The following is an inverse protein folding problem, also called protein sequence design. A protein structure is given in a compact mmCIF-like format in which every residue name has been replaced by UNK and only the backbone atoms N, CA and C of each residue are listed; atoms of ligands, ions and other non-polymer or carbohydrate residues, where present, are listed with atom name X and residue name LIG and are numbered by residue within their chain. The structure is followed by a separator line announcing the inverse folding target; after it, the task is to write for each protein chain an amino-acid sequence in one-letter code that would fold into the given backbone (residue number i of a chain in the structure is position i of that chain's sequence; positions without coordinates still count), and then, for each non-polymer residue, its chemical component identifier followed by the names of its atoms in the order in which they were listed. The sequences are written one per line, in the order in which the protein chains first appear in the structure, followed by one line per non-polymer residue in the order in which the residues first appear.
data_IF_846469244113
#
_entry.id   IF_846469244113
#
_cell.length_a   1.000
_cell.length_b   1.000
_cell.length_c   1.000
_cell.angle_alpha   90.00
_cell.angle_beta   90.00
_cell.angle_gamma   90.00
#
_symmetry.space_group_name_H-M   'P 1'
#
loop_
_entity.id
_entity.type
_entity.pdbx_description
1 polymer ?
#
# COMPACT_ATOMS: atom_id res chain seq x y z
N UNK A 1 -42.03 34.86 21.91
CA UNK A 1 -42.26 33.63 21.99
C UNK A 1 -41.50 33.16 20.33
N UNK A 2 -42.17 34.26 19.33
CA UNK A 2 -41.80 33.34 17.96
C UNK A 2 -40.52 33.94 17.57
N UNK A 3 -39.84 35.19 17.92
CA UNK A 3 -38.50 35.56 17.56
C UNK A 3 -37.40 34.55 17.38
N UNK A 4 -37.25 33.56 19.00
CA UNK A 4 -36.23 32.90 18.81
C UNK A 4 -36.50 31.83 18.36
N UNK A 5 -37.49 31.20 17.90
CA UNK A 5 -37.89 30.10 16.70
C UNK A 5 -37.10 30.28 15.14
N UNK A 6 -37.41 31.61 15.16
CA UNK A 6 -36.74 31.98 14.21
C UNK A 6 -35.54 32.27 13.88
N UNK A 7 -34.55 32.86 14.89
CA UNK A 7 -33.31 32.88 14.85
C UNK A 7 -32.60 31.36 15.31
N UNK A 8 -32.94 30.40 15.87
CA UNK A 8 -32.17 29.21 15.87
C UNK A 8 -32.61 28.64 14.60
N UNK A 9 -33.50 28.94 13.56
CA UNK A 9 -33.32 28.08 12.38
C UNK A 9 -32.55 29.40 11.34
N UNK A 10 -32.30 30.53 11.68
CA UNK A 10 -30.89 31.11 10.51
C UNK A 10 -29.78 30.60 10.97
N UNK A 11 -30.02 30.39 12.32
CA UNK A 11 -28.12 29.58 13.05
C UNK A 11 -27.76 28.49 12.30
N UNK A 12 -28.84 27.55 12.06
CA UNK A 12 -29.12 26.39 11.49
C UNK A 12 -28.69 26.29 10.30
N UNK A 13 -29.05 27.26 9.04
CA UNK A 13 -29.15 27.55 8.11
C UNK A 13 -27.44 28.14 7.45
N UNK A 14 -26.70 28.66 8.58
CA UNK A 14 -25.48 29.32 8.60
C UNK A 14 -24.30 28.36 8.73
N UNK A 15 -24.82 27.61 9.64
CA UNK A 15 -23.96 26.20 10.04
C UNK A 15 -23.50 25.38 9.43
N UNK A 16 -25.22 25.16 8.63
CA UNK A 16 -24.88 23.85 7.55
C UNK A 16 -24.47 24.34 6.31
N UNK A 17 -24.36 25.65 5.53
CA UNK A 17 -23.60 26.36 4.86
C UNK A 17 -22.46 26.46 5.13
N UNK A 18 -21.58 26.83 6.16
CA UNK A 18 -20.30 26.27 6.62
C UNK A 18 -19.62 25.11 6.10
N UNK A 19 -19.76 24.06 6.62
CA UNK A 19 -19.47 22.72 6.87
C UNK A 19 -19.51 22.58 5.34
N UNK A 20 -20.98 22.67 4.31
CA UNK A 20 -20.91 22.58 2.95
C UNK A 20 -19.49 23.53 1.97
N UNK A 21 -19.59 24.44 2.64
CA UNK A 21 -18.00 25.29 2.14
C UNK A 21 -16.78 24.84 2.70
N UNK A 22 -16.71 24.31 3.70
CA UNK A 22 -15.56 23.89 4.19
C UNK A 22 -15.17 22.56 3.66
N UNK A 23 -15.77 21.68 3.50
CA UNK A 23 -16.00 20.11 3.01
C UNK A 23 -15.78 20.24 1.38
N UNK A 24 -15.79 21.27 0.77
CA UNK A 24 -15.67 21.37 -1.13
C UNK A 24 -14.41 21.50 -0.86
N UNK A 25 -13.94 22.91 -0.15
CA UNK A 25 -12.10 23.77 -0.01
C UNK A 25 -11.60 22.30 0.22
N UNK A 26 -11.90 20.98 0.76
CA UNK A 26 -10.74 20.55 1.47
C UNK A 26 -10.45 18.92 0.10
N UNK A 27 -11.78 19.17 -0.56
CA UNK A 27 -11.79 18.27 -1.39
C UNK A 27 -11.11 19.15 -2.62
N UNK A 28 -11.04 19.92 -2.87
CA UNK A 28 -10.68 20.24 -3.87
C UNK A 28 -8.79 20.72 -3.68
N UNK A 29 -8.19 20.87 -2.26
CA UNK A 29 -7.05 20.58 -2.21
C UNK A 29 -6.29 19.23 -2.10
N UNK A 30 -7.12 18.15 -1.77
CA UNK A 30 -7.09 16.82 -1.83
C UNK A 30 -6.85 16.37 -3.77
N UNK A 31 -7.79 16.75 -4.28
CA UNK A 31 -7.45 16.84 -5.73
C UNK A 31 -6.42 16.90 -6.86
N UNK A 32 -5.96 18.64 -5.89
CA UNK A 32 -4.68 19.49 -6.36
C UNK A 32 -3.48 18.56 -5.75
N UNK A 33 -3.29 17.37 -6.34
CA UNK A 33 -1.42 16.79 -6.11
C UNK A 33 -0.61 17.62 -7.23
N UNK A 34 0.21 18.52 -7.00
CA UNK A 34 1.32 18.65 -7.89
C UNK A 34 1.29 19.51 -9.14
N UNK A 35 1.48 20.77 -8.96
CA UNK A 35 1.95 21.08 -10.46
C UNK A 35 3.12 20.47 -11.11
N UNK A 36 2.98 19.55 -12.07
CA UNK A 36 4.65 19.63 -12.20
C UNK A 36 5.45 20.50 -12.95
N UNK A 37 6.15 21.50 -12.14
CA UNK A 37 7.48 22.20 -12.24
C UNK A 37 8.34 21.71 -13.79
N UNK A 38 7.51 21.81 -15.10
CA UNK A 38 8.42 21.78 -15.81
C UNK A 38 9.60 22.94 -16.19
N UNK A 39 10.55 22.81 -15.06
CA UNK A 39 11.56 23.65 -15.82
C UNK A 39 12.48 23.17 -16.80
N UNK A 40 12.42 23.15 -17.65
CA UNK A 40 13.38 23.49 -19.28
C UNK A 40 14.68 23.38 -18.68
N UNK A 41 15.63 22.45 -18.78
CA UNK A 41 16.44 21.94 -19.18
C UNK A 41 17.13 21.32 -20.36
N UNK A 42 18.17 22.24 -20.81
CA UNK A 42 18.41 21.90 -22.25
C UNK A 42 18.99 20.92 -22.87
N UNK A 43 18.76 19.97 -23.28
CA UNK A 43 18.80 18.75 -23.22
C UNK A 43 19.96 18.83 -24.98
N UNK A 44 21.19 18.64 -24.97
CA UNK A 44 22.14 18.53 -25.70
C UNK A 44 22.28 17.10 -26.27
N UNK A 45 21.69 16.68 -27.70
CA UNK A 45 21.73 15.31 -28.17
C UNK A 45 22.99 14.72 -28.13
N UNK A 46 23.35 13.81 -27.82
CA UNK A 46 23.88 13.12 -28.25
C UNK A 46 24.20 11.61 -27.56
N UNK A 47 23.84 10.38 -27.64
CA UNK A 47 24.15 9.07 -27.75
C UNK A 47 23.06 7.94 -28.03
N UNK A 48 23.56 7.59 -29.10
CA UNK A 48 22.87 6.09 -29.54
C UNK A 48 21.73 5.86 -28.99
N UNK A 49 20.73 4.90 -29.87
CA UNK A 49 19.53 4.28 -29.51
C UNK A 49 20.34 3.24 -28.65
N UNK A 50 20.01 3.13 -27.28
CA UNK A 50 20.05 1.57 -26.72
C UNK A 50 18.85 0.86 -27.25
N UNK A 51 18.26 -0.04 -27.97
CA UNK A 51 17.82 -0.62 -28.04
C UNK A 51 17.14 -1.30 -26.39
N UNK A 52 16.29 -0.30 -25.65
CA UNK A 52 15.57 -1.64 -24.45
C UNK A 52 14.49 -2.22 -25.07
N UNK A 53 14.87 -3.57 -25.86
CA UNK A 53 13.78 -4.34 -26.00
C UNK A 53 13.26 -4.97 -24.73
N UNK A 54 13.49 -4.26 -23.62
CA UNK A 54 12.91 -5.61 -22.41
C UNK A 54 11.20 -5.59 -22.55
N UNK A 55 11.27 -6.99 -23.47
CA UNK A 55 9.79 -7.35 -23.23
C UNK A 55 9.22 -7.35 -21.26
N UNK A 56 7.99 -7.13 -21.18
CA UNK A 56 7.54 -6.81 -19.85
C UNK A 56 8.13 -8.44 -19.84
N UNK A 57 8.74 -8.86 -18.48
CA UNK A 57 8.39 -10.40 -18.15
C UNK A 57 7.91 -10.18 -17.11
N UNK A 58 6.74 -10.84 -17.78
CA UNK A 58 5.45 -11.26 -17.20
C UNK A 58 5.57 -12.46 -16.64
N UNK A 59 5.27 -12.68 -15.22
CA UNK A 59 5.64 -13.53 -14.91
C UNK A 59 3.97 -14.97 -15.14
N UNK A 60 3.90 -15.35 -15.74
CA UNK A 60 2.89 -16.28 -16.69
C UNK A 60 2.55 -17.60 -16.00
N UNK A 61 3.37 -17.71 -14.74
CA UNK A 61 3.35 -18.76 -14.02
C UNK A 61 4.32 -18.97 -12.90
N UNK A 62 3.62 -19.15 -11.51
CA UNK A 62 3.94 -20.00 -10.81
C UNK A 62 2.78 -20.21 -9.70
N UNK A 63 2.18 -20.77 -9.82
CA UNK A 63 0.37 -20.82 -9.59
C UNK A 63 0.12 -20.63 -8.25
N UNK A 64 -0.48 -19.59 -7.86
CA UNK A 64 -1.38 -19.19 -6.81
C UNK A 64 -2.06 -20.20 -6.37
N UNK A 65 -1.53 -20.62 -4.90
CA UNK A 65 -2.35 -22.12 -4.61
C UNK A 65 -2.36 -21.53 -2.80
N UNK A 66 -3.74 -21.97 -2.82
CA UNK A 66 -3.93 -21.77 -1.23
C UNK A 66 -3.54 -23.78 -0.52
N UNK A 67 -2.90 -23.48 0.27
CA UNK A 67 -2.68 -24.98 1.41
C UNK A 67 -3.75 -25.44 1.81
N UNK A 68 -3.66 -26.77 1.93
CA UNK A 68 -4.76 -27.58 2.47
C UNK A 68 -5.18 -27.33 4.33
N UNK A 69 -3.80 -26.98 4.65
CA UNK A 69 -3.01 -26.52 5.85
C UNK A 69 -2.77 -25.35 6.05
N UNK A 70 -3.12 -24.04 6.76
CA UNK A 70 -2.31 -23.16 7.23
C UNK A 70 -0.94 -23.94 7.63
N UNK A 71 0.17 -23.06 7.42
CA UNK A 71 1.73 -23.55 7.75
C UNK A 71 2.07 -21.95 9.10
N UNK A 72 2.48 -22.75 10.29
CA UNK A 72 3.02 -21.77 10.97
C UNK A 72 4.23 -21.06 10.78
N UNK A 73 4.35 -19.93 10.74
CA UNK A 73 5.21 -19.37 10.24
C UNK A 73 6.24 -18.15 11.27
N UNK A 74 7.55 -17.67 11.17
CA UNK A 74 8.26 -16.75 11.70
C UNK A 74 8.81 -16.52 11.30
N UNK A 75 8.81 -14.53 10.66
CA UNK A 75 9.58 -14.42 9.79
C UNK A 75 10.36 -13.39 10.33
N UNK A 76 11.53 -12.93 10.27
CA UNK A 76 12.43 -11.51 10.52
C UNK A 76 12.24 -11.15 9.50
N UNK A 77 13.00 -9.78 9.19
CA UNK A 77 12.66 -9.31 7.51
C UNK A 77 12.22 -7.69 7.73
N UNK A 78 12.79 -7.38 6.13
CA UNK A 78 12.50 -5.76 6.24
C UNK A 78 11.08 -5.60 5.60
N UNK A 79 10.82 -4.38 6.05
CA UNK A 79 9.36 -3.83 5.03
C UNK A 79 9.76 -3.31 3.62
N UNK A 80 9.25 -4.41 2.79
CA UNK A 80 9.39 -3.81 1.44
C UNK A 80 8.34 -2.97 0.93
N UNK A 81 6.52 -2.70 1.36
CA UNK A 81 5.67 -1.57 1.08
C UNK A 81 4.87 -1.73 1.62
N UNK A 82 4.16 -0.80 2.07
CA UNK A 82 2.62 -0.81 2.41
C UNK A 82 1.31 -1.19 1.11
N UNK A 83 0.69 -1.88 1.21
CA UNK A 83 -0.17 -2.28 0.67
C UNK A 83 -2.26 -1.69 1.04
N UNK A 84 -2.84 -1.92 0.56
CA UNK A 84 -4.31 -1.50 0.91
C UNK A 84 -4.47 -0.44 2.02
N UNK A 85 -4.68 0.89 2.13
CA UNK A 85 -5.13 2.16 2.97
C UNK A 85 -3.77 2.03 4.10
N UNK A 86 -2.22 0.97 3.94
CA UNK A 86 -1.45 0.82 5.05
C UNK A 86 -2.24 -0.47 5.91
N UNK A 87 -2.53 -1.53 5.72
CA UNK A 87 -3.58 -2.12 6.55
C UNK A 87 -2.78 -3.77 6.36
N UNK A 88 -2.27 -4.00 4.76
CA UNK A 88 -1.36 -5.29 4.19
C UNK A 88 0.32 -4.15 4.59
N UNK A 89 0.98 -5.36 4.30
CA UNK A 89 2.59 -4.51 3.75
C UNK A 89 3.43 -6.10 3.29
N UNK A 90 4.43 -5.48 2.51
CA UNK A 90 5.22 -6.46 1.69
C UNK A 90 6.75 -6.73 2.75
N UNK A 91 7.24 -8.42 2.79
CA UNK A 91 8.35 -8.13 3.21
C UNK A 91 9.30 -9.23 2.99
N UNK A 92 10.71 -8.61 2.89
CA UNK A 92 11.66 -9.37 2.33
C UNK A 92 12.23 -10.13 3.81
N UNK A 93 12.81 -11.81 4.02
CA UNK A 93 13.76 -11.91 4.64
C UNK A 93 14.95 -12.48 3.80
N UNK A 94 15.79 -12.88 4.75
CA UNK A 94 17.15 -13.34 4.34
C UNK A 94 16.96 -15.16 4.26
N UNK A 95 15.80 -15.27 4.83
CA UNK A 95 15.22 -16.76 4.93
C UNK A 95 14.18 -17.13 4.48
N UNK A 96 14.32 -18.03 3.59
CA UNK A 96 13.50 -18.81 2.43
C UNK A 96 12.67 -19.79 3.42
N UNK A 97 11.15 -19.68 3.06
CA UNK A 97 9.92 -20.52 3.15
C UNK A 97 9.41 -21.39 2.34
N UNK A 98 9.50 -21.95 2.04
CA UNK A 98 8.54 -23.08 0.30
C UNK A 98 9.01 -22.37 -0.65
N UNK A 99 10.33 -21.80 -1.24
CA UNK A 99 10.98 -21.61 -1.27
C UNK A 99 10.53 -20.02 -2.11
N UNK A 100 10.16 -19.37 -1.12
CA UNK A 100 10.10 -18.04 -0.96
C UNK A 100 10.47 -16.98 0.18
N UNK A 101 11.38 -15.59 -0.47
CA UNK A 101 12.26 -15.08 0.84
C UNK A 101 11.48 -13.65 0.26
N UNK A 102 9.95 -13.83 0.14
CA UNK A 102 9.74 -12.58 0.01
C UNK A 102 7.85 -13.16 0.61
N UNK A 103 7.14 -11.90 1.27
CA UNK A 103 6.51 -12.41 2.38
C UNK A 103 4.91 -10.97 2.19
N UNK A 104 4.02 -11.45 1.52
CA UNK A 104 2.57 -10.70 1.39
C UNK A 104 2.22 -10.86 3.05
N UNK A 105 1.74 -10.10 3.91
CA UNK A 105 1.44 -10.19 5.17
C UNK A 105 -0.07 -9.65 5.00
N UNK A 106 -0.63 -10.04 5.35
CA UNK A 106 -2.65 -9.48 5.78
C UNK A 106 -2.35 -9.13 7.50
N UNK A 107 -2.59 -8.55 7.73
CA UNK A 107 -2.33 -7.53 9.36
C UNK A 107 -3.54 -6.82 9.59
N UNK A 108 -4.93 -6.81 8.62
CA UNK A 108 -5.79 -5.29 8.73
C UNK A 108 -5.46 -4.57 9.55
N UNK A 109 -4.17 -3.97 9.61
CA UNK A 109 -4.04 -2.40 9.84
C UNK A 109 -3.83 -2.63 11.11
N UNK A 110 -3.52 -3.78 12.31
CA UNK A 110 -3.79 -3.63 13.45
C UNK A 110 -2.15 -3.24 13.96
N UNK A 111 -0.93 -3.39 13.24
CA UNK A 111 -0.03 -3.03 13.77
C UNK A 111 0.80 -2.49 12.47
N UNK A 112 1.00 -0.80 12.44
CA UNK A 112 0.94 -0.05 11.52
C UNK A 112 2.97 -0.12 11.94
N UNK A 113 3.35 -0.44 10.24
CA UNK A 113 4.80 -0.75 9.73
C UNK A 113 5.38 0.38 9.09
N UNK A 114 6.34 0.86 9.39
CA UNK A 114 7.05 1.98 8.66
C UNK A 114 8.19 0.86 7.55
N UNK A 115 7.63 1.62 6.08
CA UNK A 115 8.94 0.89 4.83
C UNK A 115 10.37 1.14 5.27
N UNK A 116 10.85 0.00 4.96
CA UNK A 116 12.11 0.14 5.25
C UNK A 116 12.65 -0.40 7.11
N UNK A 117 11.34 -0.55 7.69
CA UNK A 117 11.97 -0.96 9.23
C UNK A 117 11.69 -2.28 9.39
N UNK A 118 12.97 -2.81 10.09
CA UNK A 118 13.07 -4.48 10.81
C UNK A 118 11.40 -4.62 11.23
N UNK A 119 11.38 -5.77 10.98
CA UNK A 119 10.06 -6.34 12.05
C UNK A 119 10.53 -7.92 11.96
N UNK A 120 9.88 -8.23 13.15
CA UNK A 120 9.44 -9.78 12.98
C UNK A 120 7.84 -10.53 12.94
N UNK A 121 7.16 -11.14 12.19
CA UNK A 121 5.88 -11.69 12.39
C UNK A 121 6.02 -13.03 12.63
N UNK A 122 5.08 -13.04 13.34
CA UNK A 122 4.46 -14.44 13.56
C UNK A 122 3.15 -14.81 12.72
N UNK A 123 2.84 -15.82 12.72
CA UNK A 123 1.27 -16.04 11.64
C UNK A 123 1.03 -17.30 10.93
N UNK A 124 0.73 -17.50 10.00
CA UNK A 124 -0.27 -18.44 9.56
C UNK A 124 -0.07 -18.44 8.03
N UNK A 125 0.63 -19.11 7.11
CA UNK A 125 1.07 -18.92 5.68
C UNK A 125 -0.32 -19.72 5.14
N UNK A 126 -1.35 -19.22 4.18
CA UNK A 126 -2.46 -19.33 4.16
C UNK A 126 -2.06 -20.46 2.55
N UNK A 127 -0.87 -19.69 1.92
CA UNK A 127 -0.72 -19.91 0.25
C UNK A 127 0.25 -19.25 -0.28
N UNK A 128 0.46 -19.43 -1.80
CA UNK A 128 1.45 -18.64 -2.48
C UNK A 128 0.54 -17.94 -3.39
N UNK A 129 0.83 -16.19 -3.19
CA UNK A 129 -0.16 -15.48 -4.06
C UNK A 129 0.68 -14.44 -4.85
N UNK A 130 0.43 -14.36 -6.15
CA UNK A 130 0.82 -13.73 -7.37
C UNK A 130 0.85 -12.36 -6.96
N UNK A 131 -0.64 -11.75 -6.13
CA UNK A 131 -0.53 -10.19 -6.31
C UNK A 131 1.31 -9.38 -6.04
N UNK A 132 1.20 -8.61 -6.53
CA UNK A 132 2.41 -7.53 -6.84
C UNK A 132 3.30 -8.36 -7.28
N UNK A 133 3.49 -9.64 -8.25
CA UNK A 133 4.54 -10.17 -8.52
C UNK A 133 5.07 -9.46 -9.73
N UNK A 134 4.41 -8.85 -10.54
CA UNK A 134 5.34 -8.18 -11.45
C UNK A 134 5.25 -6.23 -11.11
N UNK A 135 5.71 -6.14 -9.92
CA UNK A 135 5.49 -4.91 -9.10
C UNK A 135 6.42 -4.96 -8.13
N UNK A 136 5.98 -5.01 -6.64
CA UNK A 136 6.93 -5.28 -5.65
C UNK A 136 7.84 -6.31 -5.21
N UNK A 137 7.20 -7.47 -5.47
CA UNK A 137 7.71 -8.92 -5.46
C UNK A 137 8.70 -9.20 -6.34
N UNK A 138 8.63 -8.43 -7.81
CA UNK A 138 9.07 -9.36 -8.85
C UNK A 138 9.09 -10.94 -9.33
N UNK A 139 8.38 -11.48 -8.05
CA UNK A 139 7.51 -12.98 -8.05
C UNK A 139 6.78 -13.36 -7.13
N UNK A 140 6.22 -14.73 -7.24
CA UNK A 140 5.23 -14.73 -6.78
C UNK A 140 5.38 -15.12 -4.88
N UNK A 141 4.62 -14.41 -4.41
CA UNK A 141 4.86 -14.27 -2.60
C UNK A 141 4.54 -14.99 -1.68
N UNK A 142 4.56 -15.44 -0.71
CA UNK A 142 3.99 -16.26 0.45
C UNK A 142 3.07 -15.32 0.90
N UNK A 143 1.86 -15.57 0.80
CA UNK A 143 1.00 -14.80 1.88
C UNK A 143 0.69 -15.65 3.34
N UNK A 144 0.88 -14.46 4.45
CA UNK A 144 0.66 -14.77 5.56
C UNK A 144 -0.46 -14.08 6.51
N UNK A 145 -1.21 -14.84 7.25
CA UNK A 145 -2.07 -14.05 7.77
C UNK A 145 -1.35 -13.90 9.24
N UNK A 146 -1.04 -12.61 9.76
CA UNK A 146 -0.33 -11.95 11.25
C UNK A 146 -1.12 -12.03 11.80
N UNK A 147 -0.87 -12.81 12.83
CA UNK A 147 -0.82 -12.83 14.63
C UNK A 147 -0.56 -11.91 15.58
N UNK A 148 0.84 -11.77 14.92
CA UNK A 148 1.58 -10.79 15.61
C UNK A 148 2.62 -9.66 14.77
N UNK A 149 3.22 -8.88 15.49
CA UNK A 149 4.03 -8.09 14.99
C UNK A 149 4.94 -7.32 15.33
N UNK A 150 6.16 -7.51 15.54
CA UNK A 150 6.96 -6.83 17.05
C UNK A 150 8.24 -6.37 15.77
N UNK A 151 7.74 -4.81 15.96
CA UNK A 151 9.55 -3.90 15.37
C UNK A 151 10.93 -4.22 16.38
N UNK A 152 12.00 -4.52 15.32
CA UNK A 152 13.13 -4.98 15.64
C UNK A 152 13.81 -4.25 15.78
#
# INVERSE_FOLDING_TARGET
MTYYKQLFLIIGIVVLAVVITCSRIIFQTLNRSVPGEVAGEKIIQMEKPVEVMSTPFVVTCDCEKNFDEPIDVVIEGKVLANFVGGLDFGLTSDKTIEGKNKFYIIDDGQHPVEINSSVRVEGQAAGVTCAYANTVFGECSLEVEAVKVIKL
#
